data_IF_253975213253
#
_entry.id   IF_253975213253
#
_cell.length_a   1.000
_cell.length_b   1.000
_cell.length_c   1.000
_cell.angle_alpha   90.00
_cell.angle_beta   90.00
_cell.angle_gamma   90.00
#
_symmetry.space_group_name_H-M   'P 1'
#
loop_
_entity.id
_entity.type
_entity.pdbx_description
1 polymer ?
#
# COMPACT_ATOMS: atom_id res chain seq x y z
N UNK A 1 -6.32 -64.54 79.26
CA UNK A 1 -5.04 -63.30 78.68
C UNK A 1 -5.70 -61.91 79.16
N UNK A 2 -4.74 -61.03 79.69
CA UNK A 2 -5.41 -59.69 79.95
C UNK A 2 -5.76 -58.85 78.62
N UNK A 3 -6.72 -57.84 79.04
CA UNK A 3 -7.22 -57.43 77.88
C UNK A 3 -5.78 -56.40 77.11
N UNK A 4 -4.95 -56.44 78.32
CA UNK A 4 -4.05 -54.72 77.74
C UNK A 4 -3.12 -56.08 76.47
N UNK A 5 -2.60 -57.06 76.65
CA UNK A 5 -1.89 -58.40 75.95
C UNK A 5 -3.16 -58.40 74.77
N UNK A 6 -4.47 -58.82 74.91
CA UNK A 6 -5.14 -58.78 73.73
C UNK A 6 -5.68 -57.57 72.69
N UNK A 7 -4.99 -56.78 73.65
CA UNK A 7 -5.26 -55.13 72.52
C UNK A 7 -3.86 -55.37 71.98
N UNK A 8 -3.09 -55.45 72.37
CA UNK A 8 -1.61 -55.05 72.04
C UNK A 8 -1.68 -56.03 70.46
N UNK A 9 -1.85 -57.78 71.04
CA UNK A 9 -1.69 -58.53 69.70
C UNK A 9 -2.38 -58.68 68.46
N UNK A 10 -3.53 -57.41 68.74
CA UNK A 10 -4.68 -56.91 67.77
C UNK A 10 -3.91 -55.84 66.90
N UNK A 11 -3.13 -54.95 67.91
CA UNK A 11 -2.73 -53.86 67.02
C UNK A 11 -1.62 -54.03 65.81
N UNK A 12 -2.17 -53.55 64.68
CA UNK A 12 -1.18 -53.32 63.14
C UNK A 12 -0.67 -52.49 63.03
N UNK A 13 0.32 -52.17 62.18
CA UNK A 13 0.42 -50.77 61.36
C UNK A 13 -0.72 -50.01 60.64
N UNK A 14 -1.92 -51.12 60.34
CA UNK A 14 -2.90 -50.12 59.51
C UNK A 14 -4.54 -50.19 60.50
N UNK A 15 -3.77 -50.83 61.86
CA UNK A 15 -5.46 -51.06 62.48
C UNK A 15 -5.08 -50.96 64.04
N UNK A 16 -5.32 -50.02 64.68
CA UNK A 16 -4.73 -49.86 66.30
C UNK A 16 -6.25 -50.56 67.31
N UNK A 17 -5.74 -50.82 68.26
CA UNK A 17 -6.50 -51.59 69.15
C UNK A 17 -5.92 -50.96 70.35
N UNK A 18 -6.89 -50.79 71.19
CA UNK A 18 -6.86 -49.86 72.47
C UNK A 18 -6.79 -50.78 73.36
N UNK A 19 -6.59 -51.01 74.76
CA UNK A 19 -7.18 -51.35 75.40
C UNK A 19 -8.79 -51.30 76.21
N UNK A 20 -8.20 -49.72 75.99
CA UNK A 20 -9.76 -48.91 76.06
C UNK A 20 -11.25 -49.34 75.49
N UNK A 21 -10.58 -50.01 73.90
CA UNK A 21 -11.59 -49.88 73.15
C UNK A 21 -12.40 -51.27 73.28
N UNK A 22 -11.39 -52.07 73.88
CA UNK A 22 -11.81 -53.76 74.37
C UNK A 22 -12.62 -53.38 75.31
N UNK A 23 -11.82 -52.63 76.45
CA UNK A 23 -13.06 -52.50 78.14
C UNK A 23 -13.92 -52.30 77.67
N UNK A 24 -14.19 -50.94 76.18
CA UNK A 24 -15.27 -50.15 76.23
C UNK A 24 -16.19 -51.54 75.59
N UNK A 25 -15.93 -52.21 74.54
CA UNK A 25 -16.65 -52.94 73.84
C UNK A 25 -17.08 -53.84 74.97
N UNK A 26 -16.34 -54.78 75.80
CA UNK A 26 -16.77 -55.23 77.08
C UNK A 26 -18.24 -54.89 77.46
N UNK A 27 -17.94 -53.91 77.92
CA UNK A 27 -18.40 -53.21 78.75
C UNK A 27 -20.39 -52.87 77.87
N UNK A 28 -20.03 -52.76 77.03
CA UNK A 28 -21.24 -52.59 75.72
C UNK A 28 -22.08 -53.46 75.91
N UNK A 29 -21.07 -54.96 75.87
CA UNK A 29 -22.42 -56.46 75.56
C UNK A 29 -21.91 -57.34 76.90
N UNK A 30 -22.50 -56.66 77.81
CA UNK A 30 -22.34 -57.69 79.00
C UNK A 30 -23.25 -59.10 79.02
N UNK A 31 -23.92 -59.17 77.89
CA UNK A 31 -24.70 -60.69 77.82
C UNK A 31 -23.86 -61.93 76.99
N UNK A 32 -22.58 -60.96 76.40
CA UNK A 32 -21.57 -61.75 75.77
C UNK A 32 -20.74 -62.28 76.33
N UNK A 33 -20.22 -61.32 77.16
CA UNK A 33 -19.61 -61.88 78.51
C UNK A 33 -18.92 -61.80 79.54
N UNK A 34 -20.38 -62.01 79.95
CA UNK A 34 -20.88 -62.26 82.12
C UNK A 34 -20.08 -63.42 82.12
N UNK A 35 -19.64 -63.84 83.45
CA UNK A 35 -18.83 -64.82 83.70
C UNK A 35 -17.78 -65.48 82.92
N UNK A 36 -16.96 -64.46 81.97
CA UNK A 36 -16.17 -65.04 80.84
C UNK A 36 -15.13 -64.15 81.13
N UNK A 37 -15.14 -63.19 82.36
CA UNK A 37 -14.51 -62.13 82.51
C UNK A 37 -14.06 -62.23 83.94
N UNK A 38 -13.13 -62.05 84.74
CA UNK A 38 -12.24 -62.15 85.85
C UNK A 38 -11.59 -60.85 86.11
N UNK A 39 -11.43 -60.20 87.47
CA UNK A 39 -10.54 -59.33 87.69
C UNK A 39 -9.48 -60.13 88.65
N UNK A 40 -8.11 -58.93 88.26
CA UNK A 40 -7.41 -59.38 89.16
C UNK A 40 -7.64 -59.14 91.07
N UNK A 41 -6.97 -59.74 91.82
CA UNK A 41 -7.20 -59.96 93.33
C UNK A 41 -6.62 -57.81 93.42
N UNK A 42 -6.19 -57.28 92.55
CA UNK A 42 -6.12 -56.06 93.18
C UNK A 42 -7.32 -54.60 92.32
N UNK A 43 -7.77 -55.86 91.22
CA UNK A 43 -8.82 -54.72 90.45
C UNK A 43 -8.57 -54.58 89.79
N UNK A 44 -7.49 -53.94 89.29
CA UNK A 44 -6.10 -53.52 88.46
C UNK A 44 -6.48 -54.40 86.55
N UNK A 45 -6.78 -55.51 86.81
CA UNK A 45 -6.02 -56.34 85.63
C UNK A 45 -7.52 -56.73 85.01
N UNK A 46 -8.01 -57.30 83.98
CA UNK A 46 -9.18 -57.69 83.80
C UNK A 46 -8.33 -58.86 82.58
N UNK A 47 -9.24 -60.06 83.43
CA UNK A 47 -8.48 -61.05 82.22
C UNK A 47 -10.00 -62.12 81.65
N UNK A 48 -9.29 -62.06 80.58
CA UNK A 48 -10.25 -62.98 79.23
C UNK A 48 -9.72 -64.42 79.67
N UNK A 49 -11.48 -65.28 79.95
CA UNK A 49 -11.40 -66.56 78.87
C UNK A 49 -11.37 -66.61 77.59
N UNK A 50 -10.95 -68.31 77.09
CA UNK A 50 -11.25 -68.30 75.40
C UNK A 50 -12.55 -67.95 74.92
N UNK A 51 -13.66 -68.30 75.47
CA UNK A 51 -14.94 -67.86 75.29
C UNK A 51 -14.52 -65.98 74.67
N UNK A 52 -14.83 -64.99 75.72
CA UNK A 52 -14.11 -64.05 75.43
C UNK A 52 -12.89 -63.76 74.43
N UNK A 53 -12.41 -64.34 74.18
CA UNK A 53 -11.32 -63.93 73.13
C UNK A 53 -11.82 -64.28 72.06
N UNK A 54 -12.52 -65.58 71.80
CA UNK A 54 -13.35 -65.93 70.38
C UNK A 54 -14.34 -65.03 70.24
N UNK A 55 -15.28 -64.06 71.04
CA UNK A 55 -15.76 -63.09 70.83
C UNK A 55 -15.28 -61.69 70.21
N UNK A 56 -14.23 -61.47 70.80
CA UNK A 56 -13.50 -60.25 70.55
C UNK A 56 -12.76 -60.36 69.43
N UNK A 57 -12.25 -61.81 68.86
CA UNK A 57 -11.62 -62.02 67.58
C UNK A 57 -12.28 -61.94 66.47
N UNK A 58 -14.16 -61.62 66.62
CA UNK A 58 -14.92 -61.48 65.62
C UNK A 58 -14.66 -60.13 65.27
N UNK A 59 -15.00 -59.69 66.52
CA UNK A 59 -15.24 -58.08 66.47
C UNK A 59 -13.29 -57.45 66.18
N UNK A 60 -12.70 -57.48 66.26
CA UNK A 60 -10.80 -57.35 66.17
C UNK A 60 -10.68 -58.62 65.09
N UNK A 61 -11.06 -58.45 63.77
CA UNK A 61 -10.74 -60.12 63.03
C UNK A 61 -8.90 -58.80 62.39
N UNK A 62 -7.74 -59.74 61.69
CA UNK A 62 -7.20 -59.62 61.36
C UNK A 62 -6.94 -60.15 59.63
N UNK A 63 -7.29 -59.24 58.86
CA UNK A 63 -7.37 -59.47 57.40
C UNK A 63 -5.85 -60.64 57.33
N UNK A 64 -6.23 -61.39 56.33
CA UNK A 64 -4.74 -62.35 55.76
C UNK A 64 -3.94 -61.50 55.13
N UNK A 65 -3.10 -61.63 54.94
CA UNK A 65 -2.01 -60.40 53.76
C UNK A 65 -2.39 -61.05 52.37
N UNK A 66 -2.53 -59.58 51.53
CA UNK A 66 -3.27 -60.32 50.19
C UNK A 66 -1.44 -60.31 49.84
N UNK A 67 -2.24 -61.48 49.03
CA UNK A 67 -0.75 -61.73 48.01
C UNK A 67 -0.88 -61.13 46.72
N UNK A 68 -0.06 -60.41 46.14
CA UNK A 68 0.62 -59.82 45.00
C UNK A 68 1.14 -61.02 43.82
N UNK A 69 0.45 -61.49 43.41
CA UNK A 69 0.58 -62.05 41.87
C UNK A 69 1.65 -61.61 41.05
N UNK A 70 2.68 -62.70 40.45
CA UNK A 70 3.56 -61.95 39.52
C UNK A 70 2.74 -61.42 38.12
N UNK A 71 3.24 -60.31 37.55
CA UNK A 71 3.05 -59.63 36.42
C UNK A 71 2.95 -60.95 34.95
N UNK A 72 1.54 -60.86 34.63
CA UNK A 72 1.19 -62.35 33.88
C UNK A 72 2.23 -61.66 32.23
N UNK A 73 2.95 -62.47 31.99
CA UNK A 73 3.83 -62.61 30.58
C UNK A 73 3.01 -61.85 29.24
N UNK A 74 1.63 -62.10 29.26
CA UNK A 74 1.17 -61.79 27.99
C UNK A 74 0.99 -60.50 27.93
N UNK A 75 0.65 -59.58 29.20
CA UNK A 75 1.01 -57.61 29.49
C UNK A 75 2.20 -57.36 29.44
N UNK A 76 3.21 -58.24 29.43
CA UNK A 76 4.38 -57.48 29.51
C UNK A 76 5.28 -58.28 27.55
N UNK A 77 4.30 -58.60 27.32
CA UNK A 77 4.11 -58.62 25.64
C UNK A 77 3.29 -57.93 24.86
N UNK A 78 2.15 -57.29 25.66
CA UNK A 78 1.38 -56.34 24.68
C UNK A 78 1.80 -54.99 25.24
N UNK A 79 2.85 -55.02 26.07
CA UNK A 79 2.96 -53.54 26.34
C UNK A 79 4.16 -53.40 25.40
N UNK A 80 5.37 -53.81 25.75
CA UNK A 80 6.42 -53.94 24.73
C UNK A 80 6.17 -53.64 23.17
N UNK A 81 5.12 -54.78 23.03
CA UNK A 81 4.54 -54.28 21.34
C UNK A 81 3.75 -52.86 21.18
N UNK A 82 2.85 -52.58 21.98
CA UNK A 82 2.75 -51.05 22.35
C UNK A 82 3.46 -50.17 22.22
N UNK A 83 4.92 -50.38 22.53
CA UNK A 83 5.80 -49.60 23.08
C UNK A 83 6.88 -49.13 21.61
N UNK A 84 6.69 -50.51 20.89
CA UNK A 84 7.37 -50.49 19.36
C UNK A 84 6.65 -49.98 18.39
N UNK A 85 5.30 -49.97 18.59
CA UNK A 85 3.76 -49.07 17.74
C UNK A 85 4.56 -47.81 17.68
N UNK A 86 4.60 -47.07 19.25
CA UNK A 86 4.30 -45.66 19.62
C UNK A 86 5.63 -45.57 18.92
N UNK A 87 6.71 -45.95 18.80
CA UNK A 87 7.96 -45.37 18.22
C UNK A 87 8.08 -45.33 17.11
N UNK A 88 7.62 -46.65 16.31
CA UNK A 88 7.54 -46.49 14.92
C UNK A 88 6.35 -44.97 13.93
N UNK A 89 5.23 -44.83 15.08
CA UNK A 89 4.94 -43.78 14.68
C UNK A 89 5.13 -42.52 14.94
N UNK A 90 5.65 -42.66 15.95
CA UNK A 90 6.79 -40.79 16.38
C UNK A 90 8.05 -40.98 15.23
N UNK A 91 8.15 -41.81 14.79
CA UNK A 91 9.46 -41.97 13.70
C UNK A 91 8.74 -41.30 12.46
N UNK A 92 7.29 -41.61 12.38
CA UNK A 92 6.68 -41.53 10.79
C UNK A 92 6.64 -40.03 10.60
N UNK A 93 5.63 -39.78 12.15
CA UNK A 93 5.25 -38.27 12.26
C UNK A 93 6.30 -37.45 11.96
N UNK A 94 7.63 -37.19 12.46
CA UNK A 94 8.99 -36.95 12.72
C UNK A 94 9.46 -36.70 11.23
N UNK A 95 8.97 -37.69 10.05
CA UNK A 95 9.50 -37.63 8.79
C UNK A 95 8.39 -37.08 7.96
N UNK A 96 7.25 -37.13 8.37
CA UNK A 96 6.51 -36.37 7.76
C UNK A 96 5.97 -35.14 7.77
N UNK A 97 6.65 -34.88 9.11
CA UNK A 97 7.14 -32.99 9.36
C UNK A 97 8.18 -32.85 8.81
N UNK A 98 8.97 -33.17 8.69
CA UNK A 98 10.34 -32.93 7.72
C UNK A 98 9.82 -32.73 6.41
N UNK A 99 9.20 -33.48 5.46
CA UNK A 99 8.65 -33.54 4.62
C UNK A 99 8.13 -32.37 4.32
N UNK A 100 7.00 -31.79 5.07
CA UNK A 100 6.23 -31.03 5.17
C UNK A 100 6.59 -29.91 4.72
N UNK A 101 7.92 -29.52 5.73
CA UNK A 101 8.67 -28.05 6.05
C UNK A 101 9.49 -27.93 4.95
N UNK A 102 10.04 -28.85 3.91
CA UNK A 102 10.69 -28.74 3.15
C UNK A 102 9.75 -28.60 1.50
N UNK A 103 8.65 -28.91 1.52
CA UNK A 103 7.54 -28.83 0.51
C UNK A 103 7.14 -26.85 0.54
N UNK A 104 6.83 -27.08 2.37
CA UNK A 104 6.17 -25.76 2.42
C UNK A 104 7.34 -24.74 1.81
N UNK A 105 9.03 -24.66 2.04
CA UNK A 105 9.91 -24.01 1.83
C UNK A 105 10.01 -23.90 0.21
N UNK A 106 9.80 -25.09 -0.40
CA UNK A 106 9.92 -25.53 -1.62
C UNK A 106 8.71 -24.31 -2.63
N UNK A 107 7.71 -24.67 -2.19
CA UNK A 107 6.71 -23.98 -2.54
C UNK A 107 6.48 -22.14 -2.39
N UNK A 108 7.07 -21.74 -1.21
CA UNK A 108 7.46 -20.12 -0.94
C UNK A 108 8.44 -20.10 -2.30
N UNK A 109 9.71 -20.69 -2.13
CA UNK A 109 10.69 -20.35 -3.28
C UNK A 109 9.49 -20.12 -4.56
N UNK A 110 9.15 -21.15 -4.70
CA UNK A 110 8.59 -21.30 -6.08
C UNK A 110 7.54 -19.80 -6.17
N UNK A 111 6.90 -19.56 -5.55
CA UNK A 111 5.94 -18.34 -5.26
C UNK A 111 6.89 -16.73 -5.29
N UNK A 112 7.94 -16.68 -4.89
CA UNK A 112 9.18 -15.88 -5.15
C UNK A 112 9.64 -16.01 -6.61
N UNK A 113 9.71 -16.34 -7.10
CA UNK A 113 10.11 -17.29 -8.53
C UNK A 113 9.00 -16.61 -9.33
N UNK A 114 7.90 -16.48 -9.00
CA UNK A 114 6.51 -16.45 -9.82
C UNK A 114 6.25 -14.76 -9.73
N UNK A 115 6.69 -14.57 -9.01
CA UNK A 115 6.48 -13.16 -8.68
C UNK A 115 7.09 -12.16 -9.11
N UNK A 116 8.40 -12.66 -9.10
CA UNK A 116 10.18 -12.02 -9.64
C UNK A 116 9.67 -12.02 -10.97
N UNK A 117 9.20 -13.08 -11.76
CA UNK A 117 8.99 -13.47 -13.29
C UNK A 117 7.63 -12.55 -13.43
N UNK A 118 6.65 -12.51 -12.85
CA UNK A 118 5.44 -11.32 -13.28
C UNK A 118 5.88 -9.64 -13.30
N UNK A 119 6.68 -9.22 -12.22
CA UNK A 119 6.81 -8.45 -12.16
C UNK A 119 7.78 -7.92 -12.82
N UNK A 120 8.90 -8.62 -13.81
CA UNK A 120 9.69 -8.44 -15.08
C UNK A 120 8.69 -8.55 -16.47
N UNK A 121 8.16 -9.48 -16.53
CA UNK A 121 6.65 -9.24 -17.35
C UNK A 121 6.08 -7.42 -17.64
N UNK A 122 5.79 -7.35 -15.88
CA UNK A 122 4.73 -5.88 -15.91
C UNK A 122 5.81 -4.82 -16.43
N UNK A 123 7.34 -5.04 -16.42
CA UNK A 123 8.29 -3.76 -16.28
C UNK A 123 8.47 -3.94 -17.71
N UNK A 124 8.45 -5.04 -18.44
CA UNK A 124 8.50 -5.20 -20.31
C UNK A 124 7.57 -4.77 -20.73
N UNK A 125 6.11 -4.70 -20.13
CA UNK A 125 5.08 -4.52 -20.59
C UNK A 125 5.30 -2.78 -20.80
N UNK A 126 5.37 -3.02 -19.51
CA UNK A 126 5.80 -0.81 -19.37
C UNK A 126 6.55 -0.09 -20.42
N UNK A 127 7.73 -0.90 -20.72
CA UNK A 127 8.65 -0.33 -21.23
C UNK A 127 7.93 -0.39 -22.95
N UNK A 128 7.72 -1.31 -23.12
CA UNK A 128 7.20 -1.39 -24.80
C UNK A 128 5.99 -0.32 -24.94
N UNK A 129 5.21 -0.12 -24.07
CA UNK A 129 4.05 0.73 -23.71
C UNK A 129 4.88 2.32 -24.00
N UNK A 130 5.64 2.74 -23.31
CA UNK A 130 6.47 3.92 -23.15
C UNK A 130 7.30 4.27 -24.11
N UNK A 131 7.83 3.07 -24.62
CA UNK A 131 8.37 2.99 -26.41
C UNK A 131 7.86 3.52 -27.31
N UNK A 132 6.41 2.94 -27.33
CA UNK A 132 5.83 3.14 -28.41
C UNK A 132 4.73 4.37 -28.14
N UNK A 133 4.63 5.05 -27.09
CA UNK A 133 3.99 6.45 -26.81
C UNK A 133 5.46 7.68 -27.45
N UNK A 134 6.26 6.95 -26.94
CA UNK A 134 7.76 7.77 -26.97
C UNK A 134 7.82 8.34 -28.85
N UNK A 135 7.70 7.25 -29.56
CA UNK A 135 7.71 7.43 -30.75
C UNK A 135 6.69 7.53 -31.38
N UNK A 136 5.11 8.01 -31.03
CA UNK A 136 4.35 8.32 -31.58
C UNK A 136 4.43 10.04 -31.55
N UNK A 137 4.91 10.60 -29.92
CA UNK A 137 5.20 11.94 -30.09
C UNK A 137 6.44 12.77 -30.60
N UNK A 138 6.99 11.69 -30.79
CA UNK A 138 8.28 11.93 -31.88
C UNK A 138 7.74 12.02 -33.07
N UNK A 139 7.16 11.29 -33.96
CA UNK A 139 6.18 11.31 -35.27
C UNK A 139 5.97 12.74 -34.89
N UNK A 140 4.60 13.04 -33.89
CA UNK A 140 4.42 13.96 -34.01
C UNK A 140 5.11 15.64 -34.33
N UNK A 141 5.85 14.90 -33.60
CA UNK A 141 6.73 16.55 -33.59
C UNK A 141 7.25 16.52 -34.86
N UNK A 142 7.96 15.43 -35.42
CA UNK A 142 8.53 15.31 -36.63
C UNK A 142 7.57 16.38 -37.68
N UNK A 143 6.10 16.41 -37.85
CA UNK A 143 5.04 16.56 -38.78
C UNK A 143 4.96 18.16 -38.17
N UNK A 144 4.84 18.21 -37.63
CA UNK A 144 5.29 19.53 -36.59
C UNK A 144 5.41 20.64 -37.12
N UNK A 145 7.21 20.17 -36.69
CA UNK A 145 8.70 21.00 -37.17
C UNK A 145 8.33 20.97 -38.47
N UNK A 146 8.00 19.82 -39.46
CA UNK A 146 8.00 20.23 -41.21
C UNK A 146 7.15 21.13 -41.56
N UNK A 147 5.93 21.25 -41.16
CA UNK A 147 4.64 22.09 -40.85
C UNK A 147 5.42 23.27 -40.95
N UNK A 148 5.64 23.85 -39.38
CA UNK A 148 6.72 25.03 -39.33
C UNK A 148 7.79 25.36 -40.34
N UNK A 149 8.26 24.79 -40.49
CA UNK A 149 9.44 24.68 -41.81
C UNK A 149 8.75 25.09 -42.94
N UNK A 150 7.74 24.88 -43.53
CA UNK A 150 6.89 25.55 -44.64
C UNK A 150 6.39 26.21 -44.49
N UNK A 151 5.61 26.52 -43.43
CA UNK A 151 4.98 27.73 -43.32
C UNK A 151 6.33 28.89 -43.09
N UNK A 152 7.24 28.81 -42.65
CA UNK A 152 8.61 29.79 -42.56
C UNK A 152 8.87 30.32 -44.14
N UNK A 153 9.58 29.41 -44.83
CA UNK A 153 9.86 29.13 -46.53
C UNK A 153 8.77 30.43 -46.76
N UNK A 154 7.42 29.89 -46.95
CA UNK A 154 6.47 30.65 -47.44
C UNK A 154 6.27 32.47 -46.89
N UNK A 155 6.80 32.20 -45.60
CA UNK A 155 6.43 33.89 -45.39
C UNK A 155 7.86 34.47 -45.31
N UNK A 156 8.73 33.94 -45.82
CA UNK A 156 9.83 34.22 -46.57
C UNK A 156 9.88 34.91 -47.98
N UNK A 157 8.95 33.70 -48.39
CA UNK A 157 8.92 34.63 -49.94
C UNK A 157 8.61 35.35 -50.33
N UNK A 158 6.78 35.50 -49.01
CA UNK A 158 5.80 36.92 -49.22
C UNK A 158 6.40 37.98 -48.81
N UNK A 159 7.85 38.02 -47.93
CA UNK A 159 8.35 38.88 -47.01
C UNK A 159 9.25 39.82 -48.37
N UNK A 160 9.77 38.71 -49.12
CA UNK A 160 11.00 39.08 -50.29
C UNK A 160 10.25 40.43 -51.07
N UNK A 161 8.52 39.36 -51.63
CA UNK A 161 8.38 40.15 -52.36
C UNK A 161 7.05 41.55 -51.94
N UNK A 162 6.80 41.68 -51.24
CA UNK A 162 6.59 42.83 -50.18
C UNK A 162 7.63 43.67 -50.38
N UNK A 163 8.69 43.65 -50.11
CA UNK A 163 9.93 44.17 -50.51
C UNK A 163 10.24 44.84 -51.85
N UNK A 164 10.17 43.79 -52.78
CA UNK A 164 10.38 44.20 -53.86
C UNK A 164 9.20 45.12 -54.67
N UNK A 165 8.12 44.86 -54.25
CA UNK A 165 6.65 46.20 -54.63
C UNK A 165 6.88 47.26 -53.93
N UNK A 166 7.51 47.38 -52.68
CA UNK A 166 7.68 48.40 -51.91
C UNK A 166 8.63 49.20 -52.48
N UNK A 167 10.16 49.01 -53.21
CA UNK A 167 10.76 48.98 -53.75
C UNK A 167 10.05 50.09 -54.92
N UNK A 168 9.30 49.43 -56.16
CA UNK A 168 8.61 49.79 -57.06
C UNK A 168 7.40 50.66 -56.54
N UNK A 169 7.08 50.72 -55.86
CA UNK A 169 6.42 51.83 -55.29
C UNK A 169 6.76 52.81 -55.03
N UNK A 170 8.07 52.83 -54.37
CA UNK A 170 9.02 54.06 -53.75
C UNK A 170 9.21 54.41 -55.70
N UNK A 171 9.61 54.06 -56.38
CA UNK A 171 10.03 54.24 -57.71
C UNK A 171 9.02 55.37 -57.94
N UNK A 172 7.68 54.69 -58.43
CA UNK A 172 6.62 55.02 -58.95
C UNK A 172 6.35 56.46 -58.26
N UNK A 173 6.53 56.60 -57.25
CA UNK A 173 5.85 57.67 -56.23
C UNK A 173 7.06 59.13 -56.33
N UNK A 174 8.17 58.85 -56.72
CA UNK A 174 9.62 59.55 -57.20
C UNK A 174 9.02 59.66 -57.91
N UNK A 175 8.56 58.75 -59.53
CA UNK A 175 8.50 59.65 -60.89
C UNK A 175 7.45 60.38 -60.46
N UNK A 176 6.01 60.08 -59.90
CA UNK A 176 5.28 61.26 -60.08
C UNK A 176 5.19 62.43 -59.42
N UNK A 177 6.23 62.67 -58.72
CA UNK A 177 6.43 63.61 -57.62
C UNK A 177 7.19 64.69 -58.09
N UNK A 178 8.15 64.00 -59.34
CA UNK A 178 8.61 64.44 -60.18
C UNK A 178 8.45 65.42 -61.06
N UNK A 179 7.27 64.70 -61.82
CA UNK A 179 6.23 64.73 -62.95
C UNK A 179 5.10 65.94 -62.37
N UNK A 180 4.66 65.91 -60.98
CA UNK A 180 4.42 67.42 -60.47
C UNK A 180 4.84 68.37 -60.18
N UNK A 181 6.07 67.91 -59.94
CA UNK A 181 6.85 69.27 -59.60
C UNK A 181 7.20 70.39 -61.02
N UNK A 182 7.46 69.15 -62.13
CA UNK A 182 7.66 70.16 -63.54
C UNK A 182 6.30 70.76 -64.10
N UNK A 183 5.10 70.11 -63.50
CA UNK A 183 4.12 70.99 -64.42
C UNK A 183 3.80 72.16 -63.54
N UNK A 184 4.26 72.28 -62.10
CA UNK A 184 4.10 73.32 -61.46
C UNK A 184 4.81 74.20 -61.52
N UNK A 185 6.08 73.77 -62.03
CA UNK A 185 7.09 75.00 -62.84
C UNK A 185 6.32 75.34 -64.12
N UNK A 186 6.28 74.34 -64.74
CA UNK A 186 5.52 74.85 -66.35
C UNK A 186 4.28 75.92 -65.79
N UNK A 187 3.26 75.87 -65.17
CA UNK A 187 2.12 76.20 -64.26
C UNK A 187 2.19 78.03 -64.21
N UNK A 188 3.36 77.81 -63.14
CA UNK A 188 3.65 79.11 -62.53
C UNK A 188 4.58 80.13 -63.54
N UNK A 189 5.29 79.66 -64.57
CA UNK A 189 5.60 80.29 -65.70
C UNK A 189 4.78 80.79 -66.41
N UNK A 190 3.45 79.92 -66.63
CA UNK A 190 2.66 80.91 -67.68
C UNK A 190 1.65 81.36 -66.83
N UNK A 191 1.23 81.33 -65.24
CA UNK A 191 1.23 82.53 -64.52
C UNK A 191 1.62 84.10 -64.63
N UNK A 192 2.86 84.01 -64.69
CA UNK A 192 3.75 85.16 -64.89
C UNK A 192 3.60 85.65 -66.00
N UNK A 193 3.88 84.74 -67.30
CA UNK A 193 3.37 84.95 -68.63
C UNK A 193 2.28 85.97 -68.91
N UNK A 194 1.04 85.36 -68.27
CA UNK A 194 -0.23 86.21 -68.16
C UNK A 194 -0.46 87.34 -67.39
N UNK A 195 0.72 87.28 -66.33
CA UNK A 195 0.41 88.63 -65.24
C UNK A 195 1.30 90.09 -66.47
N UNK A 196 2.47 89.57 -66.82
CA UNK A 196 3.05 90.21 -67.87
C UNK A 196 2.05 90.88 -68.89
N UNK A 197 1.78 89.96 -69.41
CA UNK A 197 0.30 90.50 -70.66
C UNK A 197 -0.84 91.41 -70.26
N UNK A 198 -1.04 91.06 -68.92
CA UNK A 198 -1.85 91.90 -68.21
C UNK A 198 -1.92 93.48 -67.73
N UNK A 199 -0.30 93.25 -67.45
CA UNK A 199 0.19 94.74 -67.30
C UNK A 199 0.47 95.13 -68.69
N UNK A 200 1.54 95.06 -69.62
CA UNK A 200 1.26 95.32 -71.02
C UNK A 200 -0.38 95.78 -71.47
N UNK A 201 -1.62 95.12 -71.18
CA UNK A 201 -2.61 95.31 -72.03
C UNK A 201 -3.04 96.83 -70.90
N UNK A 202 -3.16 97.37 -69.43
CA UNK A 202 -2.85 98.20 -68.68
C UNK A 202 -2.41 99.06 -69.43
N UNK A 203 -1.09 99.10 -69.26
CA UNK A 203 -0.15 100.02 -70.35
C UNK A 203 -1.05 100.49 -71.57
N UNK A 204 -1.54 100.03 -72.29
CA UNK A 204 -2.02 100.09 -73.73
C UNK A 204 -3.22 101.08 -73.23
N UNK A 205 -3.98 100.27 -72.62
CA UNK A 205 -5.39 100.82 -72.22
C UNK A 205 -5.15 102.73 -71.46
N UNK A 206 -3.95 102.63 -70.60
CA UNK A 206 -3.74 103.89 -70.46
C UNK A 206 -2.90 104.87 -71.50
N UNK A 207 -2.39 104.36 -72.08
CA UNK A 207 -1.54 104.95 -73.51
C UNK A 207 -2.83 105.44 -74.48
N UNK A 208 -3.59 104.98 -74.39
CA UNK A 208 -4.79 105.00 -75.53
C UNK A 208 -5.97 106.15 -75.30
N UNK A 209 -6.24 106.15 -73.29
CA UNK A 209 -7.32 106.77 -72.83
C UNK A 209 -6.45 108.38 -72.97
N UNK A 210 -4.65 108.39 -72.75
CA UNK A 210 -4.05 109.72 -72.55
C UNK A 210 -4.32 110.26 -74.28
N UNK A 211 -3.98 109.38 -75.44
CA UNK A 211 -3.98 109.35 -76.53
C UNK A 211 -5.75 110.59 -76.94
N UNK A 212 -6.55 109.77 -76.45
CA UNK A 212 -8.18 110.10 -76.49
C UNK A 212 -8.06 111.47 -75.83
N UNK A 213 -7.47 112.01 -74.96
CA UNK A 213 -7.82 112.83 -73.95
C UNK A 213 -7.18 113.81 -74.46
N UNK A 214 -5.86 113.85 -74.65
CA UNK A 214 -5.35 114.49 -76.19
C UNK A 214 -5.65 115.23 -77.17
N UNK A 215 -6.01 113.90 -78.12
CA UNK A 215 -7.10 114.51 -79.33
C UNK A 215 -7.88 115.10 -78.77
N UNK A 216 -9.20 115.53 -78.12
CA UNK A 216 -10.30 115.94 -77.80
C UNK A 216 -9.68 117.25 -77.17
N UNK A 217 -8.78 117.33 -76.23
CA UNK A 217 -7.82 118.45 -76.27
C UNK A 217 -7.43 119.12 -76.62
N UNK A 218 -6.77 119.13 -77.80
CA UNK A 218 -6.52 119.50 -79.35
C UNK A 218 -7.62 120.16 -80.03
N UNK A 219 -8.57 119.96 -79.86
CA UNK A 219 -10.06 119.89 -80.39
C UNK A 219 -10.91 120.86 -79.58
N UNK A 220 -10.76 121.25 -78.75
CA UNK A 220 -11.60 121.82 -77.79
C UNK A 220 -10.87 123.32 -78.12
N UNK A 221 -9.42 123.50 -78.43
CA UNK A 221 -8.71 125.21 -78.75
C UNK A 221 -9.03 124.88 -80.01
N UNK A 222 -9.52 124.37 -80.82
CA UNK A 222 -9.72 125.02 -81.98
C UNK A 222 -11.13 126.03 -82.58
N UNK A 223 -12.28 125.55 -81.79
CA UNK A 223 -13.59 126.20 -81.40
C UNK A 223 -13.45 127.15 -80.31
#
# INVERSE_FOLDING_TARGET
MNISDYARSRTTTNTIVTPSAVSMYIRRNPEIFNGHISKSKNGKETFLDDEAIKQLDKKYYIPEPIQVYDIDPICERKLKEAEQTIQTLSENIKKLQAAYDLLLAENHENQLKLADANKYKELQEIHTTLLKEKNNDLTEAKKNITLLYNMLETEKTTTQEIKLNNELLKKDLAYAQQHIATTEQTLNKKEDEIATLLTRIEQAENEANSFIKSWFGFWRKKT
#
